data_IF_429797165921
#
_entry.id   IF_429797165921
#
_cell.length_a   1.000
_cell.length_b   1.000
_cell.length_c   1.000
_cell.angle_alpha   90.00
_cell.angle_beta   90.00
_cell.angle_gamma   90.00
#
_symmetry.space_group_name_H-M   'P 1'
#
loop_
_entity.id
_entity.type
_entity.pdbx_description
1 polymer ?
#
# COMPACT_ATOMS: atom_id res chain seq x y z
N UNK A 1 27.60 5.60 11.71
CA UNK A 1 26.32 5.20 11.88
C UNK A 1 25.97 6.36 10.95
N UNK A 2 25.40 5.58 9.59
CA UNK A 2 24.52 6.82 9.00
C UNK A 2 23.21 7.11 9.33
N UNK A 3 22.77 8.52 9.51
CA UNK A 3 21.56 8.67 10.08
C UNK A 3 20.55 8.04 8.61
N UNK A 4 20.17 6.55 8.65
CA UNK A 4 18.88 6.24 7.67
C UNK A 4 18.25 7.24 7.82
N UNK A 5 18.24 8.13 6.26
CA UNK A 5 16.93 8.97 6.33
C UNK A 5 15.96 8.19 6.04
N UNK A 6 15.19 8.46 7.75
CA UNK A 6 13.53 8.20 7.48
C UNK A 6 13.04 9.04 6.52
N UNK A 7 12.95 8.61 5.05
CA UNK A 7 12.20 8.52 4.51
C UNK A 7 11.07 8.25 4.99
N UNK A 8 9.93 8.86 6.04
CA UNK A 8 9.49 8.43 7.29
C UNK A 8 8.34 7.33 7.01
N UNK A 9 8.03 6.36 7.26
CA UNK A 9 7.50 5.44 7.24
C UNK A 9 6.11 5.77 7.37
N UNK A 10 5.21 5.15 6.36
CA UNK A 10 4.42 5.99 5.33
C UNK A 10 3.26 4.72 4.84
N UNK A 11 1.90 4.53 4.68
CA UNK A 11 0.84 4.06 4.71
C UNK A 11 0.13 5.02 3.60
N UNK A 12 -0.39 4.40 2.64
CA UNK A 12 -0.99 5.64 1.96
C UNK A 12 -2.28 4.63 0.75
N UNK A 13 -3.61 4.79 1.45
CA UNK A 13 -4.65 4.16 1.10
C UNK A 13 -4.94 4.30 -0.15
N UNK A 14 -4.83 3.40 -1.07
CA UNK A 14 -5.46 3.28 -2.85
C UNK A 14 -7.05 3.56 -2.87
N UNK A 15 -7.51 2.24 -1.44
CA UNK A 15 -9.08 1.71 -1.75
C UNK A 15 -9.43 1.00 -1.77
N UNK A 16 -10.83 0.45 -1.40
CA UNK A 16 -11.46 -1.29 -0.71
C UNK A 16 -10.03 -1.18 0.36
N UNK A 17 -9.03 -2.40 0.55
CA UNK A 17 -8.13 -2.78 1.14
C UNK A 17 -6.86 -2.61 0.83
N UNK A 18 -6.75 -2.13 -0.38
CA UNK A 18 -5.08 -1.68 -1.13
C UNK A 18 -4.39 -0.68 -0.47
N UNK A 19 -3.59 -0.93 0.11
CA UNK A 19 -2.83 -0.17 1.21
C UNK A 19 -1.38 0.17 0.29
N UNK A 20 -0.50 0.95 0.18
CA UNK A 20 0.93 1.14 -0.09
C UNK A 20 1.37 1.32 1.44
N UNK A 21 2.53 0.42 1.93
CA UNK A 21 3.06 0.54 2.77
C UNK A 21 4.72 1.08 2.68
N UNK A 22 5.01 1.98 2.91
CA UNK A 22 6.75 1.70 3.32
C UNK A 22 7.72 1.85 4.40
N UNK A 23 8.13 1.57 4.75
CA UNK A 23 8.67 0.80 6.02
C UNK A 23 10.34 0.35 5.78
N UNK A 24 10.82 0.88 6.46
CA UNK A 24 12.27 1.30 6.24
C UNK A 24 12.83 0.61 5.01
N UNK A 25 13.47 -0.29 4.87
CA UNK A 25 13.83 -0.60 3.57
C UNK A 25 12.64 -1.42 2.63
N UNK A 26 11.51 -1.39 2.86
CA UNK A 26 10.26 -2.21 2.42
C UNK A 26 9.13 -1.09 1.76
N UNK A 27 8.66 -2.14 1.10
CA UNK A 27 7.78 -1.04 -0.20
C UNK A 27 6.99 -2.70 -0.49
N UNK A 28 5.13 -2.21 0.28
CA UNK A 28 4.61 -3.16 0.05
C UNK A 28 3.50 -2.99 -0.12
N UNK A 29 2.38 -3.63 -0.99
CA UNK A 29 1.30 -3.03 -1.62
C UNK A 29 0.29 -4.13 -1.18
N UNK A 30 -0.51 -4.02 0.32
CA UNK A 30 -1.75 -4.84 0.00
C UNK A 30 -2.74 -5.45 -0.59
N UNK A 31 -3.44 -6.21 -0.88
CA UNK A 31 -4.86 -6.38 -1.79
C UNK A 31 -4.87 -5.83 -3.00
N UNK A 32 -3.95 -6.46 -3.86
CA UNK A 32 -4.14 -5.29 -4.84
C UNK A 32 -5.21 -5.63 -6.02
N UNK A 33 -6.41 -5.12 -5.29
CA UNK A 33 -7.37 -5.55 -6.18
C UNK A 33 -7.47 -4.36 -7.09
N UNK A 34 -7.22 -3.58 -8.34
CA UNK A 34 -7.61 -2.73 -8.67
C UNK A 34 -8.67 -3.16 -9.50
N UNK A 35 -9.81 -2.10 -9.26
CA UNK A 35 -10.99 -2.17 -9.72
C UNK A 35 -10.89 -1.31 -11.04
N UNK A 36 -11.27 -1.18 -12.50
CA UNK A 36 -11.79 -0.11 -12.95
C UNK A 36 -12.89 0.18 -12.47
N UNK A 37 -14.12 1.64 -12.90
CA UNK A 37 -15.06 1.62 -12.63
C UNK A 37 -16.01 0.82 -13.58
N UNK A 38 -16.98 0.13 -12.88
CA UNK A 38 -18.06 -0.63 -13.15
C UNK A 38 -17.37 -2.35 -12.79
N UNK A 39 -16.41 -2.49 -11.84
CA UNK A 39 -16.02 -3.96 -11.86
C UNK A 39 -16.30 -4.39 -10.27
N UNK A 40 -16.57 -5.09 -9.65
CA UNK A 40 -17.10 -5.88 -8.91
C UNK A 40 -15.72 -6.70 -7.81
N UNK A 41 -15.47 -6.51 -7.00
CA UNK A 41 -14.67 -7.58 -5.86
C UNK A 41 -16.10 -8.46 -5.08
N UNK A 42 -15.84 -9.41 -5.49
CA UNK A 42 -16.48 -10.87 -4.99
C UNK A 42 -15.91 -11.18 -3.98
N UNK A 43 -16.12 -10.56 -2.20
CA UNK A 43 -15.04 -10.83 -0.91
C UNK A 43 -16.47 -12.13 -0.51
N UNK A 44 -16.19 -13.30 -0.69
CA UNK A 44 -17.17 -14.10 -0.67
C UNK A 44 -17.33 -14.26 1.50
#
# INVERSE_FOLDING_TARGET
MPLEETAGDSASFIGTATTLIRLGGFTLLTDPNFLHRGQWSYFG
#
